data_IF_247892550262
#
_entry.id   IF_247892550262
#
_cell.length_a   1.000
_cell.length_b   1.000
_cell.length_c   1.000
_cell.angle_alpha   90.00
_cell.angle_beta   90.00
_cell.angle_gamma   90.00
#
_symmetry.space_group_name_H-M   'P 1'
#
loop_
_entity.id
_entity.type
_entity.pdbx_description
1 polymer ?
#
# COMPACT_ATOMS: atom_id res chain seq x y z
N UNK A 1 -8.35 22.47 4.82
CA UNK A 1 -8.72 20.91 4.75
C UNK A 1 -8.02 20.60 5.69
N UNK A 2 -8.48 19.66 6.96
CA UNK A 2 -7.24 19.33 8.33
C UNK A 2 -7.04 17.50 7.84
N UNK A 3 -5.75 17.74 7.38
CA UNK A 3 -5.71 16.04 7.61
C UNK A 3 -5.55 15.58 8.76
N UNK A 4 -6.22 14.51 8.53
CA UNK A 4 -7.00 13.36 9.87
C UNK A 4 -5.93 12.04 9.43
N UNK A 5 -5.01 11.51 11.02
CA UNK A 5 -4.19 10.60 10.13
C UNK A 5 -4.74 9.96 11.50
N UNK A 6 -4.94 8.49 11.30
CA UNK A 6 -5.57 7.53 12.11
C UNK A 6 -4.28 6.15 12.21
N UNK A 7 -3.62 6.19 13.59
CA UNK A 7 -2.71 5.02 13.51
C UNK A 7 -2.99 4.08 14.33
N UNK A 8 -2.88 2.63 13.71
CA UNK A 8 -3.13 2.00 14.20
C UNK A 8 -2.14 1.14 14.10
N UNK A 9 -1.43 0.02 15.63
CA UNK A 9 -0.56 -0.62 15.41
C UNK A 9 -1.10 -1.96 14.42
N UNK A 10 -1.28 -3.05 13.38
CA UNK A 10 -1.68 -3.92 13.11
C UNK A 10 -0.78 -5.08 13.21
N UNK A 11 -1.04 -5.87 14.20
CA UNK A 11 -0.39 -6.92 13.78
C UNK A 11 -0.54 -7.76 12.82
N UNK A 12 0.40 -7.52 11.24
CA UNK A 12 0.22 -8.46 9.97
C UNK A 12 -0.06 -9.78 9.80
N UNK A 13 -1.01 -10.45 10.28
CA UNK A 13 -1.44 -11.87 10.44
C UNK A 13 -0.40 -12.84 9.93
N UNK A 14 0.25 -12.47 9.05
CA UNK A 14 0.72 -13.26 8.26
C UNK A 14 2.11 -13.47 8.35
N UNK A 15 2.92 -12.22 9.18
CA UNK A 15 4.76 -11.87 8.74
C UNK A 15 5.37 -12.20 10.05
N UNK A 16 6.20 -12.42 9.65
CA UNK A 16 7.75 -12.43 10.81
C UNK A 16 7.28 -11.31 11.81
N UNK A 17 7.71 -11.23 12.96
CA UNK A 17 7.92 -10.03 14.15
C UNK A 17 8.52 -9.10 14.02
N UNK A 18 7.85 -7.74 13.86
CA UNK A 18 8.41 -6.74 13.19
C UNK A 18 7.02 -5.19 13.22
N UNK A 19 6.87 -4.97 13.91
CA UNK A 19 6.17 -3.33 13.87
C UNK A 19 5.50 -2.98 12.22
N UNK A 20 4.24 -3.29 11.91
CA UNK A 20 4.24 -2.54 10.63
C UNK A 20 3.24 -1.26 11.54
N UNK A 21 3.77 0.37 10.38
CA UNK A 21 3.26 1.35 11.01
C UNK A 21 1.97 1.24 9.81
N UNK A 22 0.50 1.00 10.57
CA UNK A 22 -0.27 1.49 9.57
C UNK A 22 -1.35 2.79 9.59
N UNK A 23 -0.86 3.86 8.31
CA UNK A 23 -1.72 4.89 8.69
C UNK A 23 -2.62 5.15 7.61
N UNK A 24 -4.03 4.96 8.21
CA UNK A 24 -5.39 5.54 7.33
C UNK A 24 -5.12 7.15 7.36
N UNK A 25 -4.99 7.82 5.81
CA UNK A 25 -5.07 9.30 5.77
C UNK A 25 -6.46 9.76 5.14
N UNK A 26 -7.13 9.97 5.76
CA UNK A 26 -8.17 10.98 4.85
C UNK A 26 -8.13 11.87 4.40
N UNK A 27 -8.59 12.14 2.81
CA UNK A 27 -8.32 13.89 2.45
C UNK A 27 -6.71 14.27 2.04
N UNK A 28 -5.72 13.18 2.64
CA UNK A 28 -4.06 13.43 2.02
C UNK A 28 -3.81 12.81 0.43
N UNK A 29 -3.01 14.07 0.32
CA UNK A 29 -2.23 13.47 -0.91
C UNK A 29 -1.29 12.95 -0.93
N UNK A 30 -1.28 11.99 -2.22
CA UNK A 30 -0.14 11.42 -2.47
C UNK A 30 0.91 12.37 -2.28
N UNK A 31 2.35 11.93 -1.23
CA UNK A 31 3.51 12.77 -1.30
C UNK A 31 3.88 12.67 -3.21
N UNK A 32 4.79 13.58 -2.74
CA UNK A 32 4.99 14.55 -4.30
C UNK A 32 6.60 13.99 -4.13
N UNK A 33 7.18 13.27 -3.67
CA UNK A 33 8.56 12.79 -3.64
C UNK A 33 8.09 11.03 -4.77
N UNK A 34 6.46 10.81 -4.61
CA UNK A 34 6.42 9.73 -5.13
C UNK A 34 6.13 10.30 -7.14
N UNK A 35 6.19 11.05 -7.52
CA UNK A 35 5.96 11.79 -8.59
C UNK A 35 4.61 11.16 -9.17
N UNK A 36 3.28 10.89 -8.60
CA UNK A 36 2.39 10.53 -9.60
C UNK A 36 2.07 11.60 -10.13
N UNK A 37 1.34 11.55 -11.38
CA UNK A 37 0.48 12.18 -12.10
C UNK A 37 -0.78 12.75 -11.28
N UNK A 38 -1.29 13.72 -11.08
CA UNK A 38 -2.86 13.69 -10.74
C UNK A 38 -3.87 13.03 -11.34
N UNK A 39 -3.67 13.06 -12.53
CA UNK A 39 -4.44 12.27 -12.98
C UNK A 39 -4.70 10.80 -13.63
N UNK A 40 -3.49 9.94 -13.13
CA UNK A 40 -3.50 8.60 -12.84
C UNK A 40 -4.54 7.97 -11.06
N UNK A 41 -4.46 9.31 -10.36
CA UNK A 41 -5.59 8.86 -9.29
C UNK A 41 -6.81 9.46 -9.62
N UNK A 42 -7.25 9.86 -10.56
CA UNK A 42 -8.65 10.61 -10.52
C UNK A 42 -9.45 9.50 -10.84
N UNK A 43 -9.32 8.45 -10.65
CA UNK A 43 -10.44 7.26 -11.15
C UNK A 43 -10.58 6.58 -10.07
N UNK A 44 -9.60 6.32 -8.95
CA UNK A 44 -10.18 5.90 -8.07
C UNK A 44 -10.36 6.36 -6.60
N UNK A 45 -11.18 5.61 -5.77
CA UNK A 45 -11.79 6.36 -4.20
C UNK A 45 -10.42 5.78 -3.31
N UNK A 46 -9.62 5.20 -3.21
CA UNK A 46 -8.69 4.85 -2.46
C UNK A 46 -7.40 4.31 -3.25
N UNK A 47 -6.54 4.48 -2.72
CA UNK A 47 -4.98 4.58 -3.02
C UNK A 47 -4.11 3.41 -1.86
N UNK A 48 -3.71 2.56 -1.94
CA UNK A 48 -2.65 2.11 -0.69
C UNK A 48 -1.60 1.98 -1.94
N UNK A 49 -0.38 2.75 -0.73
CA UNK A 49 1.14 2.83 -0.54
C UNK A 49 1.17 1.77 0.07
N UNK A 50 1.99 0.94 0.24
CA UNK A 50 2.90 -0.41 0.83
C UNK A 50 4.30 -0.03 0.50
N UNK A 51 5.18 -0.16 1.39
CA UNK A 51 6.35 0.37 1.48
C UNK A 51 7.24 -1.02 1.84
N UNK A 52 7.76 -1.93 1.60
CA UNK A 52 8.95 -2.93 1.75
C UNK A 52 9.93 -3.17 2.05
N UNK A 53 10.96 -3.37 3.00
CA UNK A 53 12.18 -3.42 3.34
C UNK A 53 13.09 -4.99 3.18
N UNK A 54 14.01 -5.21 2.50
CA UNK A 54 14.71 -5.79 2.98
C UNK A 54 16.49 -5.51 1.94
N UNK A 55 17.42 -6.13 2.39
CA UNK A 55 18.71 -6.15 2.07
C UNK A 55 18.68 -6.37 0.85
N UNK A 56 17.83 -7.92 0.04
CA UNK A 56 18.03 -8.42 -0.90
C UNK A 56 16.31 -8.34 -1.30
N UNK A 57 15.51 -7.24 -1.71
CA UNK A 57 13.85 -7.06 -2.07
C UNK A 57 13.85 -8.36 -3.49
N UNK A 58 13.06 -9.87 -3.06
CA UNK A 58 13.10 -10.36 -4.49
C UNK A 58 12.55 -9.55 -5.39
N UNK A 59 12.88 -9.99 -6.75
CA UNK A 59 12.18 -9.80 -7.73
C UNK A 59 10.92 -10.79 -7.91
N UNK A 60 10.70 -11.96 -7.44
CA UNK A 60 9.15 -12.62 -7.16
C UNK A 60 8.50 -11.55 -6.27
N UNK A 61 8.89 -10.37 -5.44
CA UNK A 61 7.80 -9.62 -4.66
C UNK A 61 7.35 -8.70 -5.85
N UNK A 62 7.82 -8.04 -6.41
CA UNK A 62 6.86 -6.98 -7.54
C UNK A 62 6.54 -8.34 -8.39
N UNK A 63 6.87 -9.65 -9.06
CA UNK A 63 5.97 -10.27 -9.82
C UNK A 63 4.76 -10.67 -8.99
N UNK A 64 4.87 -10.79 -8.07
CA UNK A 64 3.62 -11.38 -7.00
C UNK A 64 2.87 -10.59 -7.25
N UNK A 65 3.34 -8.91 -6.49
CA UNK A 65 2.58 -7.79 -6.82
C UNK A 65 2.05 -7.54 -7.52
N UNK A 66 2.43 -7.78 -9.11
CA UNK A 66 2.23 -7.64 -10.34
C UNK A 66 0.47 -8.36 -10.53
N UNK A 67 0.62 -9.30 -10.19
CA UNK A 67 -0.88 -10.10 -9.94
C UNK A 67 -1.69 -9.59 -9.23
N UNK A 68 -1.51 -9.18 -8.50
CA UNK A 68 -2.29 -8.25 -7.28
C UNK A 68 -3.51 -7.31 -7.62
N UNK A 69 -3.15 -5.96 -8.73
CA UNK A 69 -3.59 -5.16 -9.58
C UNK A 69 -2.76 -5.29 -10.91
N UNK A 70 -3.91 -5.22 -11.35
CA UNK A 70 -3.29 -5.30 -13.50
C UNK A 70 -2.52 -4.38 -13.97
N UNK A 71 -2.41 -3.02 -12.87
CA UNK A 71 -1.65 -2.01 -13.06
C UNK A 71 -1.17 -1.41 -11.76
N UNK A 72 -0.20 -1.35 -10.75
CA UNK A 72 0.24 -0.53 -9.89
C UNK A 72 0.49 0.66 -10.49
N UNK A 73 -0.27 1.99 -9.68
CA UNK A 73 0.11 3.31 -10.43
C UNK A 73 1.49 3.92 -10.34
N UNK A 74 2.22 3.04 -9.10
CA UNK A 74 3.90 3.74 -9.13
C UNK A 74 4.54 2.44 -8.42
N UNK A 75 5.24 2.08 -8.85
CA UNK A 75 6.47 1.29 -8.24
C UNK A 75 7.82 2.27 -8.26
N UNK A 76 8.51 1.99 -6.96
CA UNK A 76 9.81 3.09 -6.75
C UNK A 76 10.60 2.49 -6.06
N UNK A 77 11.98 2.53 -6.15
CA UNK A 77 12.58 1.77 -5.67
C UNK A 77 13.62 2.63 -4.78
N UNK A 78 14.05 2.85 -3.64
CA UNK A 78 14.84 3.78 -2.64
C UNK A 78 16.26 2.50 -2.02
N UNK A 79 17.58 2.99 -1.70
CA UNK A 79 18.26 2.81 -0.83
C UNK A 79 19.07 3.67 0.25
N UNK A 80 17.85 3.92 1.24
CA UNK A 80 17.95 5.11 2.12
C UNK A 80 19.72 4.92 3.03
N UNK A 81 20.02 3.86 3.10
CA UNK A 81 21.04 3.22 3.66
C UNK A 81 21.55 2.03 3.19
N UNK A 82 23.22 2.21 3.29
CA UNK A 82 23.97 1.14 2.85
C UNK A 82 23.50 -0.57 3.65
N UNK A 83 22.98 -1.03 2.31
CA UNK A 83 22.46 -2.22 2.66
C UNK A 83 20.68 -2.76 2.74
N UNK A 84 20.11 -1.52 2.69
CA UNK A 84 18.75 -1.80 2.46
C UNK A 84 17.74 -0.99 1.04
N UNK A 85 17.15 -1.53 0.93
CA UNK A 85 16.56 -1.61 -0.29
C UNK A 85 15.21 -1.10 -0.16
N UNK A 86 14.42 -0.12 -0.15
CA UNK A 86 12.61 0.45 0.15
C UNK A 86 12.29 -0.12 -1.54
N UNK A 87 11.20 -0.36 -1.35
CA UNK A 87 10.47 -1.10 -2.59
C UNK A 87 8.59 -0.35 -2.09
N UNK A 88 8.19 0.63 -2.93
CA UNK A 88 7.15 1.57 -2.07
C UNK A 88 6.02 1.02 -3.51
N UNK A 89 4.70 0.92 -3.43
CA UNK A 89 3.77 0.57 -4.41
C UNK A 89 2.70 0.77 -4.12
N UNK A 90 2.25 1.82 -5.40
CA UNK A 90 0.94 2.43 -5.11
C UNK A 90 -0.18 1.59 -5.53
N UNK A 91 -1.33 0.78 -5.15
CA UNK A 91 -2.00 -0.01 -5.94
C UNK A 91 -3.26 0.67 -5.80
N UNK A 92 -4.59 0.99 -6.67
CA UNK A 92 -5.35 1.59 -6.56
C UNK A 92 -6.46 0.73 -6.27
N UNK A 93 -7.95 1.12 -5.57
CA UNK A 93 -8.63 0.22 -5.41
C UNK A 93 -10.12 1.18 -5.61
N UNK A 94 -11.41 1.03 -6.22
CA UNK A 94 -12.19 1.14 -6.25
C UNK A 94 -13.33 1.21 -4.90
N UNK A 95 -13.20 0.14 -3.88
CA UNK A 95 -13.67 -0.03 -2.65
C UNK A 95 -12.58 -0.82 -2.25
N UNK A 96 -13.14 -0.62 -0.74
CA UNK A 96 -12.68 -1.23 0.36
C UNK A 96 -12.50 -3.06 0.74
N UNK A 97 -13.66 -3.49 0.15
CA UNK A 97 -14.30 -4.84 -0.54
C UNK A 97 -13.10 -5.31 -1.70
N UNK A 98 -13.30 -4.59 -2.91
CA UNK A 98 -12.14 -5.18 -3.71
C UNK A 98 -10.83 -4.95 -2.99
N UNK A 99 -9.93 -3.91 -2.43
CA UNK A 99 -8.93 -4.17 -1.79
C UNK A 99 -9.35 -5.49 -0.91
N UNK A 100 -9.59 -6.08 -0.05
CA UNK A 100 -9.82 -6.84 1.27
C UNK A 100 -9.52 -7.89 0.04
N UNK A 101 -10.79 -8.17 -0.88
CA UNK A 101 -9.98 -9.42 -1.75
C UNK A 101 -8.99 -9.70 -2.76
N UNK A 102 -8.44 -8.49 -2.82
CA UNK A 102 -7.31 -8.12 -3.51
C UNK A 102 -6.27 -8.69 -2.34
N UNK A 103 -6.05 -8.62 -1.32
CA UNK A 103 -4.74 -9.33 -0.36
C UNK A 103 -5.13 -10.37 0.15
N UNK A 104 -6.55 -11.04 0.22
CA UNK A 104 -6.82 -12.27 0.33
C UNK A 104 -6.37 -13.41 -0.75
N UNK A 105 -6.23 -12.46 -1.66
CA UNK A 105 -5.90 -13.59 -3.23
C UNK A 105 -4.22 -13.66 -3.16
N UNK A 106 -3.64 -12.38 -2.56
CA UNK A 106 -2.50 -12.53 -2.73
C UNK A 106 -2.08 -12.93 -1.53
N UNK A 107 -2.14 -12.87 -0.09
CA UNK A 107 -1.63 -13.76 0.95
C UNK A 107 -2.02 -15.21 0.65
N UNK A 108 -2.56 -16.07 -0.31
CA UNK A 108 -2.75 -16.77 -0.55
C UNK A 108 -1.57 -17.33 -1.88
N UNK A 109 -1.46 -16.34 -2.69
CA UNK A 109 -0.21 -16.69 -3.62
C UNK A 109 1.15 -17.58 -3.49
N UNK A 110 1.44 -18.68 -3.92
CA UNK A 110 2.73 -19.38 -3.83
C UNK A 110 3.92 -19.14 -3.62
N UNK A 111 3.89 -18.05 -4.78
CA UNK A 111 5.35 -17.24 -4.68
C UNK A 111 5.63 -16.15 -3.84
N UNK A 112 4.09 -15.61 -3.34
CA UNK A 112 3.91 -14.91 -2.62
C UNK A 112 4.67 -15.74 -0.81
N UNK A 113 4.42 -16.52 -0.94
CA UNK A 113 4.26 -17.53 0.64
C UNK A 113 6.15 -17.91 0.75
N UNK A 114 5.99 -18.45 -0.27
CA UNK A 114 7.88 -18.82 -0.43
C UNK A 114 8.83 -17.45 -0.21
N UNK A 115 8.27 -16.31 -0.16
CA UNK A 115 9.47 -15.17 -0.15
C UNK A 115 8.73 -14.05 0.94
N UNK A 116 7.56 -14.31 1.74
CA UNK A 116 7.27 -13.33 2.63
C UNK A 116 7.98 -13.49 3.85
N UNK A 117 8.90 -14.48 4.22
CA UNK A 117 9.66 -14.73 5.37
C UNK A 117 10.70 -13.75 5.18
N UNK A 118 11.17 -13.24 3.95
CA UNK A 118 12.96 -12.27 3.39
C UNK A 118 12.68 -11.16 3.26
N UNK A 119 11.30 -10.66 3.06
CA UNK A 119 10.48 -9.45 2.82
C UNK A 119 10.30 -8.84 4.17
N UNK A 120 10.36 -7.46 4.64
CA UNK A 120 9.97 -6.86 5.77
C UNK A 120 8.76 -5.45 5.16
N UNK A 121 7.61 -5.78 5.39
CA UNK A 121 6.52 -4.42 5.45
C UNK A 121 6.60 -3.48 6.31
N UNK A 122 7.24 -2.29 6.27
CA UNK A 122 7.74 -1.35 7.21
C UNK A 122 6.47 -0.16 7.42
N UNK A 123 5.50 0.17 6.42
CA UNK A 123 4.61 0.80 5.86
C UNK A 123 3.30 0.46 4.96
N UNK A 124 2.21 1.12 5.76
CA UNK A 124 0.83 1.28 4.81
C UNK A 124 -0.10 2.23 5.24
N UNK A 125 0.22 2.97 3.96
CA UNK A 125 -1.20 4.09 3.68
C UNK A 125 -1.98 3.90 2.93
N UNK A 126 -3.46 4.43 3.53
CA UNK A 126 -4.62 4.39 2.51
C UNK A 126 -4.60 5.76 2.39
N UNK A 127 -5.02 6.29 1.40
CA UNK A 127 -5.26 7.61 0.10
C UNK A 127 -6.66 7.42 0.47
N UNK A 128 -8.12 8.19 0.50
CA UNK A 128 -8.73 8.18 0.15
C UNK A 128 -9.20 9.88 -0.64
N UNK A 129 -9.51 9.76 -1.62
CA UNK A 129 -10.33 10.49 -2.58
C UNK A 129 -11.67 10.86 -2.85
N UNK A 130 -12.31 12.24 -2.17
CA UNK A 130 -13.54 12.21 -2.65
C UNK A 130 -14.09 12.24 -4.14
N UNK A 131 -14.91 11.31 -4.21
CA UNK A 131 -15.43 11.72 -5.04
C UNK A 131 -16.44 12.98 -5.21
N UNK A 132 -16.87 13.76 -6.47
CA UNK A 132 -17.34 15.08 -6.81
C UNK A 132 -18.54 14.64 -6.84
N UNK A 133 -19.21 14.77 -5.80
CA UNK A 133 -20.56 14.77 -5.12
C UNK A 133 -20.87 13.95 -3.97
N UNK A 134 -20.01 13.09 -3.67
CA UNK A 134 -19.58 12.13 -2.12
C UNK A 134 -19.83 12.98 -0.90
N UNK A 135 -20.83 13.05 -0.28
CA UNK A 135 -21.42 13.17 1.03
C UNK A 135 -20.31 12.80 2.01
N UNK A 136 -19.91 13.35 2.89
CA UNK A 136 -18.93 13.01 3.70
C UNK A 136 -19.46 11.32 4.39
N UNK A 137 -19.60 10.40 3.88
CA UNK A 137 -19.88 9.46 5.11
C UNK A 137 -19.16 9.37 6.40
N UNK A 138 -19.66 9.48 7.29
CA UNK A 138 -19.22 9.37 8.84
C UNK A 138 -19.09 8.30 8.80
N UNK A 139 -17.98 7.57 8.77
CA UNK A 139 -17.72 6.21 9.17
C UNK A 139 -17.54 6.14 10.52
N UNK A 140 -18.53 5.71 11.52
CA UNK A 140 -18.50 5.78 12.78
C UNK A 140 -18.05 4.61 12.94
N UNK A 141 -17.09 4.14 14.26
CA UNK A 141 -16.40 3.10 14.38
C UNK A 141 -16.83 2.48 15.16
#
# INVERSE_FOLDING_TARGET
MTRRVFGGLLAAAAMPAGGVVLQAVYGARVPATLHVPRRALENYIYVEARTYRGKDLPNALVRAMSRLVSRPIHVSWCTPDAGTRLLTILLPFDSLEQRALAWDRFNADPEWIAIRSQVRLSEVTIYCFPQPGGSIFEMSL
#
